data_IF_218124889068
#
_entry.id   IF_218124889068
#
_cell.length_a   1.000
_cell.length_b   1.000
_cell.length_c   1.000
_cell.angle_alpha   90.00
_cell.angle_beta   90.00
_cell.angle_gamma   90.00
#
_symmetry.space_group_name_H-M   'P 1'
#
loop_
_entity.id
_entity.type
_entity.pdbx_description
1 polymer ?
#
# COMPACT_ATOMS: atom_id res chain seq x y z
N UNK A 1 20.15 2.50 -4.80
CA UNK A 1 20.61 1.18 -5.18
C UNK A 1 21.97 1.08 -4.75
N UNK A 2 22.75 1.69 -3.96
CA UNK A 2 24.02 1.64 -3.90
C UNK A 2 24.05 0.60 -2.79
N UNK A 3 23.25 0.90 -1.48
CA UNK A 3 22.91 0.21 -0.20
C UNK A 3 22.70 -1.32 -0.91
N UNK A 4 21.72 -1.29 -1.33
CA UNK A 4 21.14 -2.56 -2.25
C UNK A 4 22.14 -3.68 -2.37
N UNK A 5 23.30 -3.03 -3.31
CA UNK A 5 24.40 -3.67 -4.26
C UNK A 5 25.39 -4.09 -2.68
N UNK A 6 25.81 -3.26 -2.37
CA UNK A 6 26.83 -3.38 -1.06
C UNK A 6 26.17 -4.14 0.15
N UNK A 7 25.12 -3.77 0.71
CA UNK A 7 24.67 -4.53 1.56
C UNK A 7 23.85 -5.58 1.34
N UNK A 8 23.62 -6.11 0.64
CA UNK A 8 22.50 -6.94 -0.10
C UNK A 8 21.36 -7.35 0.13
N UNK A 9 20.71 -6.08 0.78
CA UNK A 9 19.62 -6.28 1.01
C UNK A 9 18.42 -7.01 0.49
N UNK A 10 17.35 -7.88 1.14
CA UNK A 10 16.40 -8.59 0.72
C UNK A 10 15.29 -8.46 0.11
N UNK A 11 14.79 -7.11 1.53
CA UNK A 11 13.41 -6.48 1.16
C UNK A 11 14.00 -4.83 1.30
N UNK A 12 12.86 -4.27 0.57
CA UNK A 12 12.79 -3.03 0.48
C UNK A 12 10.88 -2.50 0.42
N UNK A 13 11.01 -2.16 1.32
CA UNK A 13 9.34 -1.28 1.47
C UNK A 13 9.77 0.43 0.79
N UNK A 14 8.91 0.41 0.56
CA UNK A 14 8.75 1.80 0.12
C UNK A 14 7.56 2.14 -0.69
N UNK A 15 7.26 3.75 -0.88
CA UNK A 15 6.09 4.15 -1.81
C UNK A 15 6.50 4.33 -3.44
N UNK A 16 5.44 3.76 -4.19
CA UNK A 16 5.49 3.97 -5.27
C UNK A 16 6.75 4.46 -6.22
N UNK A 17 6.66 5.98 -5.91
CA UNK A 17 7.77 6.60 -6.51
C UNK A 17 9.30 5.87 -6.54
N UNK A 18 9.89 5.13 -5.58
CA UNK A 18 10.90 4.63 -5.38
C UNK A 18 11.24 3.76 -6.25
N UNK A 19 10.20 2.32 -6.56
CA UNK A 19 10.10 1.71 -7.49
C UNK A 19 10.40 1.95 -9.11
N UNK A 20 9.64 3.09 -9.09
CA UNK A 20 9.52 3.38 -10.39
C UNK A 20 11.04 4.50 -10.68
N UNK A 21 11.39 4.84 -9.56
CA UNK A 21 12.78 5.17 -10.12
C UNK A 21 13.98 4.46 -10.30
N UNK A 22 13.38 3.24 -9.86
CA UNK A 22 15.01 2.15 -9.24
C UNK A 22 14.38 1.29 -10.95
N UNK A 23 13.47 1.43 -11.26
CA UNK A 23 13.25 0.50 -12.52
C UNK A 23 13.65 1.34 -13.71
N UNK A 24 13.14 2.99 -13.53
CA UNK A 24 13.53 3.82 -14.79
C UNK A 24 14.96 4.26 -14.70
N UNK A 25 16.01 4.19 -13.44
CA UNK A 25 17.24 5.18 -13.18
C UNK A 25 17.95 4.26 -14.87
N UNK A 26 18.68 5.59 -15.58
CA UNK A 26 19.93 5.58 -16.57
C UNK A 26 20.68 4.07 -15.82
N UNK A 27 21.33 4.47 -14.77
CA UNK A 27 22.42 4.18 -14.20
C UNK A 27 21.90 2.65 -13.59
N UNK A 28 20.56 1.80 -13.25
CA UNK A 28 20.67 0.96 -12.81
C UNK A 28 21.10 -0.68 -13.17
N UNK A 29 21.75 -0.45 -14.21
CA UNK A 29 22.71 -1.62 -15.01
C UNK A 29 23.68 -1.36 -14.56
N UNK A 30 24.43 -0.57 -13.32
CA UNK A 30 25.61 -0.13 -12.71
C UNK A 30 25.44 -1.31 -11.41
N UNK A 31 24.02 -1.44 -11.17
CA UNK A 31 24.02 -2.06 -9.25
C UNK A 31 23.35 -3.51 -9.88
N UNK A 32 24.16 -4.56 -9.06
CA UNK A 32 23.21 -5.62 -8.72
C UNK A 32 22.40 -5.51 -7.85
N UNK A 33 21.58 -6.15 -8.07
CA UNK A 33 20.07 -5.79 -6.92
C UNK A 33 19.52 -7.63 -7.21
N UNK A 34 20.36 -8.21 -7.57
CA UNK A 34 19.76 -9.52 -7.17
C UNK A 34 19.81 -10.75 -5.82
N UNK A 35 19.90 -9.38 -4.86
CA UNK A 35 19.92 -9.87 -3.33
C UNK A 35 18.30 -9.88 -2.77
N UNK A 36 17.55 -8.73 -3.82
CA UNK A 36 16.10 -8.28 -3.45
C UNK A 36 15.15 -9.08 -3.76
N UNK A 37 14.41 -9.85 -3.00
CA UNK A 37 13.36 -10.67 -2.92
C UNK A 37 12.34 -10.31 -2.42
N UNK A 38 12.05 -9.28 -2.00
CA UNK A 38 10.61 -9.01 -1.34
C UNK A 38 10.24 -7.27 -1.20
N UNK A 39 9.78 -6.96 -2.69
CA UNK A 39 8.96 -5.42 -2.07
C UNK A 39 7.72 -5.28 -2.13
N UNK A 40 8.15 -4.17 -0.61
CA UNK A 40 6.68 -3.76 -0.26
C UNK A 40 6.30 -2.28 -0.87
N UNK A 41 5.49 -1.95 -1.58
CA UNK A 41 4.73 -0.96 -2.08
C UNK A 41 3.57 -0.39 -1.15
N UNK A 42 3.81 0.71 -0.39
CA UNK A 42 2.59 1.00 0.21
C UNK A 42 2.43 2.88 0.11
N UNK A 43 0.97 3.33 0.52
CA UNK A 43 1.26 5.06 0.95
C UNK A 43 0.56 5.65 -0.13
N UNK A 44 0.57 4.96 -1.51
CA UNK A 44 -0.42 5.41 -2.49
C UNK A 44 -0.65 4.96 -3.27
N UNK A 45 -1.54 4.94 -4.42
CA UNK A 45 -1.86 4.07 -5.56
C UNK A 45 -0.88 4.12 -6.47
N UNK A 46 -0.94 2.83 -6.98
CA UNK A 46 0.12 2.74 -8.22
C UNK A 46 -0.30 2.50 -9.46
N UNK A 47 0.16 2.80 -10.80
CA UNK A 47 -0.60 2.28 -12.26
C UNK A 47 -0.89 0.90 -12.27
N UNK A 48 -1.90 0.23 -12.48
CA UNK A 48 -1.74 -0.53 -12.97
C UNK A 48 -0.71 -1.71 -13.54
N UNK A 49 -0.28 -0.77 -14.52
CA UNK A 49 0.85 -1.32 -15.48
C UNK A 49 2.27 -1.56 -15.17
N UNK A 50 2.05 -1.59 -13.46
CA UNK A 50 3.37 -1.82 -12.92
C UNK A 50 3.00 -3.11 -11.99
N UNK A 51 1.77 -3.15 -11.53
CA UNK A 51 1.78 -4.56 -10.81
C UNK A 51 0.29 -4.86 -10.93
N UNK A 52 -0.02 -6.19 -11.55
CA UNK A 52 -1.60 -6.94 -11.39
C UNK A 52 -2.22 -7.08 -10.17
N UNK A 53 -2.73 -6.63 -9.25
CA UNK A 53 -3.86 -6.40 -7.87
C UNK A 53 -5.18 -6.69 -8.05
N UNK A 54 -5.98 -7.47 -7.28
CA UNK A 54 -6.96 -7.32 -7.01
C UNK A 54 -7.64 -6.78 -6.19
N UNK A 55 -8.97 -5.77 -5.97
CA UNK A 55 -9.57 -5.34 -4.86
C UNK A 55 -10.77 -5.29 -4.89
N UNK A 56 -11.18 -5.50 -3.67
CA UNK A 56 -12.89 -5.83 -3.75
C UNK A 56 -13.41 -4.18 -2.65
N UNK A 57 -14.37 -3.94 -3.02
CA UNK A 57 -15.28 -2.18 -2.47
C UNK A 57 -16.74 -2.82 -1.21
N UNK A 58 -17.07 -2.08 -0.74
CA UNK A 58 -18.22 -1.94 0.13
C UNK A 58 -19.25 -1.16 -0.47
N UNK A 59 -20.35 -1.37 -0.41
CA UNK A 59 -21.49 0.01 -0.08
C UNK A 59 -21.34 0.50 1.31
N UNK A 60 -21.82 2.07 0.91
CA UNK A 60 -22.73 2.73 2.08
C UNK A 60 -22.93 2.29 3.21
N UNK A 61 -23.58 1.09 3.02
CA UNK A 61 -24.41 0.44 4.19
C UNK A 61 -23.56 -0.70 4.95
N UNK A 62 -22.56 -0.59 4.44
CA UNK A 62 -21.32 -1.99 4.82
C UNK A 62 -21.64 -3.59 3.87
N UNK A 63 -22.25 -3.75 2.88
CA UNK A 63 -22.44 -4.79 2.41
C UNK A 63 -21.36 -4.76 1.08
N UNK A 64 -21.49 -5.86 1.00
CA UNK A 64 -20.33 -5.96 -0.43
C UNK A 64 -20.71 -5.94 -1.31
N UNK A 65 -20.18 -4.98 -2.58
CA UNK A 65 -20.77 -4.51 -3.59
C UNK A 65 -20.30 -5.61 -4.28
N UNK A 66 -20.75 -6.03 -5.80
CA UNK A 66 -20.51 -6.85 -6.85
C UNK A 66 -19.47 -6.40 -7.33
N UNK A 67 -18.63 -6.87 -8.37
CA UNK A 67 -17.38 -6.95 -8.48
C UNK A 67 -17.51 -6.19 -9.58
N UNK A 68 -16.61 -4.93 -10.05
CA UNK A 68 -16.61 -3.90 -10.85
C UNK A 68 -17.72 -2.53 -10.43
N UNK A 69 -18.25 -2.83 -9.14
CA UNK A 69 -18.69 -1.21 -8.69
C UNK A 69 -17.82 -0.42 -7.83
N UNK A 70 -17.47 0.89 -7.92
CA UNK A 70 -16.83 1.87 -6.84
C UNK A 70 -17.85 2.41 -5.91
N UNK A 71 -17.22 2.42 -4.74
CA UNK A 71 -17.60 2.52 -3.41
C UNK A 71 -16.20 2.97 -2.46
N UNK A 72 -17.07 2.81 -1.10
CA UNK A 72 -15.86 3.12 -0.24
C UNK A 72 -15.08 1.75 0.52
N UNK A 73 -14.05 1.66 1.21
CA UNK A 73 -13.16 0.59 1.25
C UNK A 73 -13.27 0.52 2.95
N UNK A 74 -13.60 -0.37 3.55
CA UNK A 74 -14.15 0.06 4.64
C UNK A 74 -13.42 -1.85 5.54
N UNK A 75 -12.62 -1.25 6.62
CA UNK A 75 -11.80 -1.96 7.45
C UNK A 75 -11.74 -2.74 8.88
N UNK A 76 -12.36 -3.91 9.17
CA UNK A 76 -12.17 -4.14 10.72
C UNK A 76 -11.06 -5.65 10.83
N UNK A 77 -10.54 -5.24 11.79
CA UNK A 77 -9.47 -6.13 12.75
C UNK A 77 -9.23 -5.91 14.00
N UNK A 78 -8.07 -6.45 14.24
CA UNK A 78 -6.99 -6.08 15.51
C UNK A 78 -5.86 -5.21 14.98
N UNK A 79 -6.31 -5.20 13.81
CA UNK A 79 -4.69 -3.77 13.70
C UNK A 79 -5.56 -2.95 13.23
N UNK A 80 -6.73 -2.12 13.96
CA UNK A 80 -7.67 -0.93 13.63
C UNK A 80 -6.80 -0.16 14.88
N UNK A 81 -7.29 1.25 14.42
CA UNK A 81 -6.26 2.08 16.12
C UNK A 81 -7.31 2.47 16.71
N UNK A 82 -6.66 2.52 18.02
CA UNK A 82 -8.19 2.49 18.90
C UNK A 82 -8.95 3.85 18.35
N UNK A 83 -8.27 5.40 18.17
CA UNK A 83 -8.77 6.42 17.26
C UNK A 83 -7.99 7.94 17.34
N UNK A 84 -8.29 8.77 17.23
CA UNK A 84 -7.33 9.96 17.02
C UNK A 84 -7.16 10.62 18.76
N UNK A 85 -5.90 10.98 18.74
CA UNK A 85 -5.57 11.42 19.76
C UNK A 85 -6.04 12.98 20.08
N UNK A 86 -6.83 13.05 21.09
CA UNK A 86 -7.89 14.58 21.58
C UNK A 86 -8.80 14.79 20.83
N UNK A 87 -8.95 13.98 19.69
CA UNK A 87 -10.04 14.44 18.94
C UNK A 87 -11.40 13.25 18.98
N UNK A 88 -13.03 12.91 19.80
CA UNK A 88 -13.46 12.12 20.04
C UNK A 88 -14.70 12.70 18.88
N UNK A 89 -14.69 13.43 18.34
CA UNK A 89 -15.60 13.74 17.26
C UNK A 89 -15.08 12.54 15.80
N UNK A 90 -13.72 13.11 15.74
CA UNK A 90 -13.23 11.95 14.32
C UNK A 90 -13.07 10.40 14.58
N UNK A 91 -13.06 10.62 15.88
CA UNK A 91 -13.10 8.72 16.16
C UNK A 91 -14.35 8.31 15.88
N UNK A 92 -15.75 9.18 16.30
CA UNK A 92 -17.26 8.73 15.65
C UNK A 92 -17.25 9.07 14.20
N UNK A 93 -16.23 10.01 13.70
CA UNK A 93 -16.42 9.71 12.38
C UNK A 93 -15.93 8.67 11.25
N UNK A 94 -15.06 8.35 12.02
CA UNK A 94 -13.79 7.25 11.38
C UNK A 94 -14.26 5.91 11.79
N UNK A 95 -14.29 5.00 13.21
CA UNK A 95 -14.46 4.37 13.85
C UNK A 95 -16.38 4.31 14.13
N UNK A 96 -16.71 3.52 13.43
CA UNK A 96 -17.96 2.96 13.72
C UNK A 96 -18.54 1.69 13.89
N UNK A 97 -19.28 1.13 15.10
CA UNK A 97 -19.75 -0.03 15.36
C UNK A 97 -19.86 -0.93 13.82
N UNK A 98 -20.46 -0.63 13.02
CA UNK A 98 -20.97 -1.69 11.55
C UNK A 98 -19.57 -2.22 11.18
N UNK A 99 -18.53 -1.40 10.95
CA UNK A 99 -17.29 -1.98 10.98
C UNK A 99 -16.68 -3.75 11.31
#
# INVERSE_FOLDING_TARGET
MQAIHEEKCTALIGAPIIFRDILTHSDRKKYDLSSLSLGVIAASPMHYDFFRSKIKVADRDGNAVPIGQQDEIWARGYPTMAGYYGDPEKIQETITPLC
#
